data_IF_378275255198
#
_entry.id   IF_378275255198
#
_cell.length_a   1.000
_cell.length_b   1.000
_cell.length_c   1.000
_cell.angle_alpha   90.00
_cell.angle_beta   90.00
_cell.angle_gamma   90.00
#
_symmetry.space_group_name_H-M   'P 1'
#
loop_
_entity.id
_entity.type
_entity.pdbx_description
1 polymer ?
#
# COMPACT_ATOMS: atom_id res chain seq x y z
N UNK A 1 35.17 19.96 -18.27
CA UNK A 1 34.81 19.82 -17.56
C UNK A 1 35.49 20.48 -16.70
N UNK A 2 36.23 21.13 -16.35
CA UNK A 2 36.80 21.91 -15.20
C UNK A 2 36.06 23.85 -15.51
N UNK A 3 36.50 23.87 -17.19
CA UNK A 3 35.42 25.24 -17.23
C UNK A 3 34.49 25.36 -16.48
N UNK A 4 33.72 24.34 -16.84
CA UNK A 4 32.22 24.40 -16.47
C UNK A 4 31.77 24.59 -14.90
N UNK A 5 32.80 23.54 -14.27
CA UNK A 5 32.74 23.11 -13.01
C UNK A 5 33.73 25.07 -12.05
N UNK A 6 33.93 25.39 -13.32
CA UNK A 6 35.25 27.08 -12.90
C UNK A 6 34.23 28.28 -13.34
N UNK A 7 33.08 27.72 -13.61
CA UNK A 7 32.08 28.77 -13.60
C UNK A 7 30.99 28.90 -12.81
N UNK A 8 30.13 27.62 -12.75
CA UNK A 8 29.28 27.32 -11.36
C UNK A 8 29.92 27.67 -10.18
N UNK A 9 30.77 27.95 -9.86
CA UNK A 9 31.68 27.77 -8.53
C UNK A 9 31.32 29.15 -8.53
N UNK A 10 31.79 30.28 -9.37
CA UNK A 10 31.90 31.46 -9.54
C UNK A 10 30.53 32.29 -9.18
N UNK A 11 29.44 31.26 -10.08
CA UNK A 11 27.93 31.96 -9.37
C UNK A 11 27.41 31.43 -7.82
N UNK A 12 27.96 30.66 -7.46
CA UNK A 12 27.62 30.24 -6.17
C UNK A 12 28.47 31.31 -5.35
N UNK A 13 29.60 31.69 -5.61
CA UNK A 13 30.00 32.70 -4.58
C UNK A 13 29.86 33.75 -4.66
N UNK A 14 29.94 34.12 -5.87
CA UNK A 14 29.49 35.96 -6.25
C UNK A 14 28.20 36.50 -6.32
N UNK A 15 27.88 35.22 -6.51
CA UNK A 15 25.68 35.59 -6.25
C UNK A 15 25.72 34.24 -5.42
N UNK A 16 25.22 34.59 -3.91
CA UNK A 16 25.02 33.73 -3.03
C UNK A 16 23.18 33.35 -3.40
N UNK A 17 22.44 34.75 -3.16
CA UNK A 17 21.00 34.80 -3.24
C UNK A 17 20.14 34.48 -4.44
N UNK A 18 21.10 34.54 -6.13
CA UNK A 18 20.65 34.13 -7.06
C UNK A 18 20.32 32.77 -7.20
N UNK A 19 21.88 32.29 -6.88
CA UNK A 19 21.69 30.63 -6.61
C UNK A 19 20.75 30.10 -5.95
N UNK A 20 20.04 30.60 -4.54
CA UNK A 20 19.10 30.04 -3.99
C UNK A 20 18.14 30.54 -4.44
N UNK A 21 17.25 32.04 -5.07
CA UNK A 21 16.37 32.17 -5.55
C UNK A 21 16.00 30.80 -6.76
N UNK A 22 16.91 30.58 -7.57
CA UNK A 22 16.97 29.44 -8.69
C UNK A 22 16.82 28.26 -8.06
N UNK A 23 17.44 27.87 -7.32
CA UNK A 23 16.88 26.09 -6.59
C UNK A 23 15.76 26.67 -5.63
N UNK A 24 15.06 27.66 -5.44
CA UNK A 24 13.88 27.86 -5.02
C UNK A 24 13.04 27.72 -5.88
N UNK A 25 12.91 28.46 -7.19
CA UNK A 25 12.26 28.16 -8.25
C UNK A 25 12.32 26.70 -8.99
N UNK A 26 13.23 26.24 -9.09
CA UNK A 26 13.19 24.56 -9.23
C UNK A 26 12.35 23.82 -8.80
N UNK A 27 12.54 23.96 -7.11
CA UNK A 27 11.79 23.22 -5.78
C UNK A 27 10.58 23.13 -6.37
N UNK A 28 10.29 24.51 -6.14
CA UNK A 28 8.66 24.81 -6.13
C UNK A 28 7.95 24.15 -7.76
N UNK A 29 8.89 24.23 -9.36
CA UNK A 29 8.25 23.68 -10.17
C UNK A 29 8.62 21.90 -9.98
N UNK A 30 9.36 21.22 -9.31
CA UNK A 30 9.23 19.86 -9.12
C UNK A 30 8.30 19.51 -8.10
N UNK A 31 8.20 20.38 -6.92
CA UNK A 31 7.34 19.73 -6.06
C UNK A 31 5.76 19.98 -6.34
N UNK A 32 5.59 20.59 -7.44
CA UNK A 32 4.15 20.81 -7.90
C UNK A 32 3.74 20.06 -8.98
N UNK A 33 4.81 18.69 -9.25
CA UNK A 33 4.48 17.35 -9.47
C UNK A 33 4.10 16.81 -8.96
N UNK A 34 4.53 16.70 -7.32
CA UNK A 34 3.88 15.75 -6.56
C UNK A 34 2.44 15.54 -6.53
N UNK A 35 1.84 16.42 -6.73
CA UNK A 35 0.08 16.04 -6.76
C UNK A 35 -0.62 15.14 -8.05
N UNK A 36 0.77 15.25 -8.95
CA UNK A 36 0.29 13.87 -10.12
C UNK A 36 1.20 12.42 -10.28
N UNK A 37 1.14 12.41 -8.73
CA UNK A 37 1.70 11.15 -8.39
C UNK A 37 0.72 10.13 -8.65
N UNK A 38 0.74 8.80 -8.95
CA UNK A 38 -0.60 7.93 -9.09
C UNK A 38 -0.21 7.20 -7.76
N UNK A 39 -1.09 6.60 -7.26
CA UNK A 39 -1.10 5.85 -6.19
C UNK A 39 -0.25 4.75 -6.75
N UNK A 40 0.96 4.07 -5.34
CA UNK A 40 1.61 2.98 -5.54
C UNK A 40 0.74 1.88 -6.00
N UNK A 41 0.82 0.93 -7.47
CA UNK A 41 0.35 0.13 -8.20
C UNK A 41 1.22 -1.04 -7.30
N UNK A 42 0.36 -2.32 -6.49
CA UNK A 42 0.35 -3.16 -6.06
C UNK A 42 1.13 -4.11 -7.06
N UNK A 43 2.31 -5.16 -6.30
CA UNK A 43 3.03 -5.81 -7.03
C UNK A 43 2.14 -7.08 -7.90
N UNK A 44 1.21 -7.01 -7.37
CA UNK A 44 0.32 -8.68 -8.45
C UNK A 44 -0.24 -7.78 -9.35
N UNK A 45 -0.25 -6.24 -10.00
CA UNK A 45 -1.20 -5.85 -10.81
C UNK A 45 -0.56 -6.05 -12.57
N UNK A 46 -1.34 -6.27 -13.37
CA UNK A 46 -1.09 -6.60 -14.66
C UNK A 46 -0.30 -5.25 -14.92
N UNK A 47 -0.74 -4.26 -14.79
CA UNK A 47 0.42 -2.98 -15.18
C UNK A 47 1.68 -3.40 -15.10
N UNK A 48 2.35 -3.89 -14.06
CA UNK A 48 3.84 -4.29 -14.03
C UNK A 48 4.14 -5.26 -14.77
N UNK A 49 3.14 -6.21 -15.76
CA UNK A 49 4.01 -6.94 -16.78
C UNK A 49 4.22 -6.15 -18.24
N UNK A 50 5.40 -6.81 -18.81
CA UNK A 50 5.14 -6.29 -19.96
C UNK A 50 3.84 -6.68 -20.76
N UNK A 51 3.40 -5.76 -21.36
CA UNK A 51 1.62 -5.08 -21.92
C UNK A 51 1.58 -6.19 -23.49
N UNK A 52 2.95 -6.22 -23.87
CA UNK A 52 2.71 -7.13 -24.90
C UNK A 52 3.32 -8.72 -24.80
N UNK A 53 3.09 -8.77 -23.45
CA UNK A 53 3.16 -10.27 -22.92
C UNK A 53 2.39 -11.29 -23.38
N UNK A 54 2.69 -12.54 -23.84
CA UNK A 54 1.96 -13.16 -24.64
C UNK A 54 0.67 -13.60 -22.76
N UNK A 55 1.27 -13.62 -21.90
CA UNK A 55 0.68 -13.96 -20.81
C UNK A 55 -0.33 -12.86 -20.39
N UNK A 56 -0.26 -11.26 -20.49
CA UNK A 56 -1.44 -10.50 -20.74
C UNK A 56 -2.25 -10.48 -21.49
N UNK A 57 -1.81 -10.70 -22.89
CA UNK A 57 -3.22 -11.09 -23.67
C UNK A 57 -3.87 -12.56 -23.61
N UNK A 58 -3.27 -13.75 -22.99
CA UNK A 58 -4.59 -14.40 -22.61
C UNK A 58 -5.05 -13.92 -21.45
N UNK A 59 -4.72 -13.51 -20.58
CA UNK A 59 -5.42 -12.87 -19.16
C UNK A 59 -6.53 -11.98 -19.75
N UNK A 60 -6.50 -10.79 -20.68
CA UNK A 60 -7.27 -9.94 -21.46
C UNK A 60 -8.29 -10.87 -22.00
N UNK A 61 -7.82 -12.18 -22.58
CA UNK A 61 -8.90 -13.17 -23.36
C UNK A 61 -9.83 -13.40 -22.74
N UNK A 62 -9.22 -14.27 -21.30
CA UNK A 62 -9.62 -14.70 -20.48
C UNK A 62 -11.61 -13.60 -19.96
N UNK A 63 -10.47 -12.91 -19.75
CA UNK A 63 -11.38 -11.38 -18.87
C UNK A 63 -12.09 -11.17 -20.06
N UNK A 64 -12.34 -10.82 -20.77
CA UNK A 64 -13.27 -10.29 -22.60
C UNK A 64 -13.95 -11.10 -22.50
N UNK A 65 -13.86 -13.03 -22.57
CA UNK A 65 -14.59 -14.36 -22.59
C UNK A 65 -15.76 -14.57 -21.71
N UNK A 66 -15.07 -14.28 -20.63
CA UNK A 66 -16.35 -14.49 -19.12
C UNK A 66 -16.94 -13.82 -18.41
N UNK A 67 -16.49 -12.33 -19.33
CA UNK A 67 -16.93 -10.98 -18.58
C UNK A 67 -16.53 -11.01 -17.08
N UNK A 68 -15.25 -10.57 -16.83
CA UNK A 68 -14.87 -10.29 -15.65
C UNK A 68 -15.67 -10.96 -14.11
N UNK A 69 -15.42 -12.07 -13.94
CA UNK A 69 -15.27 -12.74 -12.15
C UNK A 69 -14.21 -11.56 -11.64
N UNK A 70 -14.08 -10.27 -11.99
CA UNK A 70 -13.70 -9.21 -11.50
C UNK A 70 -15.38 -7.92 -11.55
N UNK A 71 -16.21 -8.36 -11.67
CA UNK A 71 -17.71 -7.52 -11.52
C UNK A 71 -18.36 -7.86 -10.03
N UNK A 72 -17.61 -8.96 -9.56
CA UNK A 72 -18.64 -9.42 -7.74
C UNK A 72 -17.33 -9.16 -7.24
N UNK A 73 -17.54 -8.77 -6.36
CA UNK A 73 -16.77 -8.25 -4.93
C UNK A 73 -17.89 -9.54 -3.63
N UNK A 74 -16.46 -10.43 -3.18
CA UNK A 74 -16.79 -11.63 -2.49
C UNK A 74 -16.40 -10.82 -0.88
N UNK A 75 -17.62 -10.93 -0.19
CA UNK A 75 -17.21 -10.90 1.60
C UNK A 75 -17.34 -12.22 2.02
N UNK A 76 -16.35 -12.87 2.74
CA UNK A 76 -16.08 -13.98 3.47
C UNK A 76 -16.60 -13.82 4.78
N UNK A 77 -18.01 -14.48 5.74
CA UNK A 77 -18.01 -14.23 6.68
C UNK A 77 -17.91 -16.23 7.50
N UNK A 78 -16.58 -16.19 8.71
CA UNK A 78 -16.59 -17.12 9.10
C UNK A 78 -16.87 -17.32 10.31
N UNK A 79 -18.16 -18.61 10.54
CA UNK A 79 -18.46 -18.73 11.45
C UNK A 79 -17.80 -19.95 12.76
N UNK A 80 -17.43 -19.13 13.56
CA UNK A 80 -16.84 -20.26 14.46
C UNK A 80 -17.44 -20.86 15.59
N UNK A 81 -17.80 -22.30 15.93
CA UNK A 81 -18.40 -22.29 17.07
C UNK A 81 -19.45 -23.84 16.74
N UNK A 82 -20.26 -24.20 17.39
CA UNK A 82 -21.62 -25.06 17.13
C UNK A 82 -22.37 -24.35 15.39
N UNK A 83 -21.68 -24.62 14.30
CA UNK A 83 -22.31 -24.10 13.05
C UNK A 83 -23.23 -24.69 12.79
N UNK A 84 -23.28 -26.41 12.58
CA UNK A 84 -24.23 -27.36 12.01
C UNK A 84 -25.55 -27.64 12.86
N UNK A 85 -25.59 -26.54 13.87
CA UNK A 85 -26.88 -27.00 14.79
C UNK A 85 -27.88 -26.12 14.66
N UNK A 86 -29.09 -26.70 15.07
CA UNK A 86 -30.41 -25.76 14.99
C UNK A 86 -30.02 -24.73 14.99
N UNK A 87 -29.50 -23.71 15.93
CA UNK A 87 -29.30 -22.82 16.93
C UNK A 87 -27.86 -22.07 15.80
N UNK A 88 -26.88 -22.70 15.56
CA UNK A 88 -26.12 -22.08 14.91
C UNK A 88 -26.88 -21.58 13.47
N UNK A 89 -27.37 -22.37 12.71
CA UNK A 89 -27.62 -22.04 11.57
C UNK A 89 -28.75 -21.16 11.60
N UNK A 90 -29.40 -21.07 12.61
CA UNK A 90 -30.59 -20.13 12.87
C UNK A 90 -29.73 -18.53 13.03
N UNK A 91 -28.93 -18.59 14.50
CA UNK A 91 -28.35 -17.67 13.85
C UNK A 91 -27.26 -16.93 12.49
N UNK A 92 -26.70 -17.72 12.17
CA UNK A 92 -26.17 -17.68 10.72
C UNK A 92 -27.34 -16.65 9.85
N UNK A 93 -28.16 -17.88 9.79
CA UNK A 93 -29.73 -17.29 8.63
C UNK A 93 -30.06 -15.71 9.21
N UNK A 94 -29.83 -15.69 10.26
CA UNK A 94 -30.37 -14.08 11.32
C UNK A 94 -29.67 -13.13 10.77
N UNK A 95 -28.09 -13.33 10.89
CA UNK A 95 -27.42 -12.17 10.67
C UNK A 95 -27.18 -12.13 8.93
N UNK A 96 -27.00 -13.20 8.17
CA UNK A 96 -27.42 -13.36 7.13
C UNK A 96 -28.64 -12.10 6.19
N UNK A 97 -29.49 -12.47 6.61
CA UNK A 97 -31.24 -12.30 6.68
C UNK A 97 -31.14 -10.48 6.75
N UNK A 98 -30.35 -10.08 7.89
CA UNK A 98 -30.26 -9.01 8.27
C UNK A 98 -29.01 -8.03 7.21
N UNK A 99 -28.19 -8.47 6.84
CA UNK A 99 -27.43 -8.26 5.90
C UNK A 99 -27.90 -8.06 5.08
N UNK A 100 -29.09 -8.59 4.03
CA UNK A 100 -29.34 -8.70 2.65
C UNK A 100 -30.57 -7.52 2.83
N UNK A 101 -31.24 -7.21 4.45
CA UNK A 101 -32.41 -6.34 4.21
C UNK A 101 -31.60 -4.84 4.59
N UNK A 102 -30.38 -4.62 4.87
CA UNK A 102 -29.93 -3.61 4.89
C UNK A 102 -29.96 -2.75 3.56
N UNK A 103 -30.65 -1.50 3.25
CA UNK A 103 -30.72 -1.11 2.11
C UNK A 103 -29.36 -0.61 1.27
N UNK A 104 -28.17 -0.25 1.55
CA UNK A 104 -26.98 0.01 1.22
C UNK A 104 -26.57 -1.24 0.39
N UNK A 105 -26.77 -2.59 1.36
CA UNK A 105 -26.09 -3.98 0.87
C UNK A 105 -26.85 -3.85 -0.24
N UNK A 106 -28.25 -4.30 0.24
CA UNK A 106 -29.37 -4.33 -0.81
C UNK A 106 -29.36 -4.06 -2.84
N UNK A 107 -28.85 -3.00 -2.30
CA UNK A 107 -28.83 -2.46 -3.85
C UNK A 107 -27.61 -3.09 -4.46
N UNK A 108 -26.39 -3.14 -4.02
CA UNK A 108 -25.45 -4.13 -4.41
C UNK A 108 -25.22 -5.59 -4.43
N UNK A 109 -26.02 -6.77 -4.08
CA UNK A 109 -26.33 -7.52 -4.19
C UNK A 109 -26.24 -8.11 -5.45
N UNK A 110 -25.34 -9.24 -5.80
CA UNK A 110 -25.78 -10.19 -7.15
C UNK A 110 -27.31 -10.19 -7.26
N UNK A 111 -27.83 -10.84 -8.58
CA UNK A 111 -29.05 -10.97 -8.77
C UNK A 111 -29.55 -12.20 -8.60
N UNK A 112 -28.81 -13.05 -8.48
CA UNK A 112 -28.36 -14.69 -8.35
C UNK A 112 -27.64 -15.11 -7.55
N UNK A 113 -27.40 -15.72 -6.41
CA UNK A 113 -26.94 -16.37 -5.61
C UNK A 113 -26.00 -15.35 -4.83
N UNK A 114 -26.82 -14.34 -4.41
CA UNK A 114 -25.86 -13.28 -3.26
C UNK A 114 -25.32 -13.52 -2.35
N UNK A 115 -25.81 -14.78 -1.51
CA UNK A 115 -25.91 -15.63 -0.34
C UNK A 115 -25.66 -17.06 -0.63
N UNK A 116 -24.31 -17.38 0.04
CA UNK A 116 -24.73 -18.35 -0.17
C UNK A 116 -23.86 -19.06 1.42
N UNK A 117 -24.60 -19.87 1.94
CA UNK A 117 -23.93 -20.58 3.56
C UNK A 117 -24.63 -21.93 3.76
N UNK A 118 -24.13 -22.37 4.29
CA UNK A 118 -25.02 -24.24 4.97
C UNK A 118 -26.16 -23.90 5.57
N UNK A 119 -26.55 -22.19 6.18
CA UNK A 119 -28.15 -22.34 6.24
C UNK A 119 -28.87 -21.72 5.17
N UNK A 120 -28.94 -21.45 4.24
CA UNK A 120 -29.35 -21.17 2.87
C UNK A 120 -29.53 -22.40 2.63
N UNK A 121 -28.28 -23.28 2.09
CA UNK A 121 -28.51 -24.84 1.48
C UNK A 121 -29.47 -25.93 2.46
N UNK A 122 -29.41 -25.77 3.90
CA UNK A 122 -30.70 -26.19 4.44
C UNK A 122 -31.54 -25.96 4.77
N UNK A 123 -32.31 -24.65 4.55
CA UNK A 123 -33.54 -23.79 4.31
C UNK A 123 -33.67 -24.68 3.10
N UNK A 124 -32.91 -24.41 2.29
CA UNK A 124 -33.68 -24.93 0.53
C UNK A 124 -34.01 -26.16 0.48
N UNK A 125 -33.46 -27.06 1.07
CA UNK A 125 -33.01 -28.28 1.31
C UNK A 125 -34.80 -28.84 1.72
N UNK A 126 -35.17 -28.16 2.77
CA UNK A 126 -36.46 -28.56 3.76
C UNK A 126 -37.32 -27.76 3.29
N UNK A 127 -37.34 -26.95 2.42
CA UNK A 127 -38.28 -25.60 2.46
C UNK A 127 -38.62 -25.36 4.05
N UNK A 128 -37.69 -24.88 4.62
CA UNK A 128 -37.84 -24.28 5.92
C UNK A 128 -37.98 -22.94 6.23
N UNK A 129 -38.62 -22.33 6.43
CA UNK A 129 -38.55 -21.03 7.09
C UNK A 129 -38.21 -20.65 8.15
N UNK A 130 -37.65 -21.62 8.89
CA UNK A 130 -37.19 -21.27 10.53
C UNK A 130 -36.31 -22.22 10.73
N UNK A 131 -35.01 -22.29 10.85
CA UNK A 131 -34.02 -23.24 11.16
C UNK A 131 -34.44 -23.82 12.61
N UNK A 132 -34.76 -22.96 13.78
CA UNK A 132 -34.92 -23.59 15.31
C UNK A 132 -35.70 -24.46 15.41
N UNK A 133 -36.78 -24.61 14.47
CA UNK A 133 -37.66 -26.28 14.26
C UNK A 133 -37.30 -27.27 13.72
N UNK A 134 -36.02 -27.19 13.14
CA UNK A 134 -35.45 -28.45 11.98
C UNK A 134 -34.67 -29.14 13.68
N UNK A 135 -34.70 -30.57 13.35
CA UNK A 135 -33.98 -31.36 13.95
C UNK A 135 -32.38 -31.69 13.72
N UNK A 136 -31.90 -31.87 14.42
CA UNK A 136 -29.92 -31.98 13.95
C UNK A 136 -30.19 -33.44 13.23
N UNK A 137 -31.13 -34.11 13.24
CA UNK A 137 -30.94 -35.39 12.10
C UNK A 137 -31.80 -35.21 11.13
N UNK A 138 -32.31 -34.15 10.53
CA UNK A 138 -32.59 -33.69 9.37
C UNK A 138 -31.65 -32.45 9.27
N UNK A 139 -30.40 -31.93 9.43
CA UNK A 139 -29.53 -31.27 9.32
C UNK A 139 -28.94 -32.33 8.68
N UNK A 140 -28.50 -33.14 9.15
CA UNK A 140 -27.12 -34.49 9.07
C UNK A 140 -27.71 -34.98 7.98
N UNK A 141 -28.71 -35.70 7.74
CA UNK A 141 -29.40 -36.26 6.85
C UNK A 141 -29.42 -35.33 5.24
N UNK A 142 -29.35 -34.28 5.20
CA UNK A 142 -29.57 -33.17 4.00
C UNK A 142 -27.92 -32.62 3.91
N UNK A 143 -27.10 -33.04 4.98
CA UNK A 143 -25.52 -32.21 4.96
C UNK A 143 -25.13 -33.57 4.11
N UNK A 144 -25.49 -34.98 4.18
CA UNK A 144 -25.03 -35.89 3.82
C UNK A 144 -25.55 -36.27 2.69
N UNK A 145 -26.67 -35.84 1.83
CA UNK A 145 -27.23 -35.80 0.96
C UNK A 145 -26.04 -36.38 -0.19
N UNK A 146 -25.83 -36.96 -1.18
CA UNK A 146 -24.71 -37.09 -2.74
C UNK A 146 -24.88 -35.65 -3.07
N UNK A 147 -25.70 -34.67 -3.05
CA UNK A 147 -25.31 -33.47 -4.74
C UNK A 147 -24.97 -32.41 -3.13
N UNK A 148 -25.69 -32.32 -1.95
CA UNK A 148 -25.42 -31.36 -1.17
C UNK A 148 -24.11 -31.14 -0.79
N UNK A 149 -23.64 -32.80 0.14
CA UNK A 149 -22.22 -33.21 0.89
C UNK A 149 -20.48 -32.50 -0.10
N UNK A 150 -20.82 -32.57 -1.18
CA UNK A 150 -19.45 -32.11 -1.67
C UNK A 150 -19.41 -30.23 -1.70
N UNK A 151 -20.58 -29.67 -1.03
CA UNK A 151 -21.05 -28.69 -1.20
C UNK A 151 -20.49 -27.85 -0.05
N UNK A 152 -21.32 -28.89 0.86
CA UNK A 152 -21.14 -28.59 2.13
C UNK A 152 -19.53 -28.87 2.71
N UNK A 153 -19.03 -29.61 2.28
CA UNK A 153 -17.55 -30.08 2.82
C UNK A 153 -16.32 -28.81 2.40
N UNK A 154 -17.00 -27.94 1.49
CA UNK A 154 -16.43 -26.64 0.93
C UNK A 154 -17.09 -25.75 1.92
N UNK A 155 -17.76 -25.68 2.63
CA UNK A 155 -18.32 -24.87 3.25
C UNK A 155 -18.01 -24.60 4.45
N UNK A 156 -17.39 -25.96 5.10
CA UNK A 156 -17.56 -25.88 6.70
C UNK A 156 -16.26 -27.13 6.50
N UNK A 157 -15.82 -27.00 7.79
CA UNK A 157 -14.15 -27.61 8.31
C UNK A 157 -14.49 -27.45 9.96
N UNK A 158 -13.01 -27.53 10.31
CA UNK A 158 -12.60 -27.71 11.57
C UNK A 158 -11.36 -26.55 11.65
N UNK A 159 -11.14 -26.12 12.43
CA UNK A 159 -10.39 -25.54 12.60
C UNK A 159 -9.05 -26.33 13.67
N UNK A 160 -7.75 -25.57 13.81
CA UNK A 160 -6.79 -25.91 13.89
C UNK A 160 -6.94 -26.50 15.79
N UNK A 161 -7.81 -25.92 16.19
CA UNK A 161 -8.46 -26.50 17.77
C UNK A 161 -9.25 -27.23 17.98
N UNK A 162 -9.77 -27.90 16.61
CA UNK A 162 -10.93 -28.83 16.65
C UNK A 162 -12.23 -28.23 16.94
N UNK A 163 -12.42 -26.82 16.39
CA UNK A 163 -13.69 -26.32 16.78
C UNK A 163 -14.31 -26.33 15.26
N UNK A 164 -15.40 -26.47 15.25
CA UNK A 164 -16.15 -26.89 14.01
C UNK A 164 -16.26 -25.20 13.75
N UNK A 165 -16.07 -24.91 12.26
CA UNK A 165 -16.30 -23.78 11.17
C UNK A 165 -17.02 -23.80 9.94
N UNK A 166 -18.02 -22.90 9.95
CA UNK A 166 -18.74 -22.85 8.57
C UNK A 166 -18.29 -21.31 7.62
N UNK A 167 -18.55 -21.67 6.88
CA UNK A 167 -18.26 -20.10 5.87
C UNK A 167 -19.76 -19.67 4.98
N UNK A 168 -20.23 -18.57 5.04
CA UNK A 168 -20.88 -17.98 4.13
C UNK A 168 -20.03 -16.78 3.40
N UNK A 169 -20.65 -16.90 2.08
CA UNK A 169 -19.96 -16.07 1.33
C UNK A 169 -21.21 -14.87 0.88
N UNK A 170 -20.87 -13.71 0.88
CA UNK A 170 -21.55 -12.82 0.42
C UNK A 170 -21.16 -11.71 -1.10
N UNK A 171 -22.18 -11.92 -2.18
CA UNK A 171 -21.56 -11.30 -3.63
C UNK A 171 -22.29 -9.66 -3.74
N UNK A 172 -21.06 -8.83 -3.86
CA UNK A 172 -21.71 -7.63 -4.42
C UNK A 172 -21.46 -7.45 -5.64
N UNK A 173 -21.81 -6.72 -6.68
CA UNK A 173 -21.54 -6.22 -7.48
C UNK A 173 -20.35 -5.04 -7.13
N UNK A 174 -19.76 -5.13 -8.32
CA UNK A 174 -18.36 -4.62 -8.28
C UNK A 174 -18.55 -3.12 -9.04
N UNK A 175 -18.92 -2.30 -8.01
CA UNK A 175 -19.43 -0.92 -8.85
C UNK A 175 -18.01 0.26 -9.01
N UNK A 176 -16.68 -0.68 -8.47
CA UNK A 176 -15.60 0.28 -8.27
C UNK A 176 -15.99 1.96 -7.46
N UNK A 177 -16.74 2.18 -6.80
CA UNK A 177 -17.41 3.06 -5.99
C UNK A 177 -17.25 2.93 -4.60
N UNK A 178 -17.10 3.97 -4.03
CA UNK A 178 -16.76 4.20 -2.30
C UNK A 178 -18.40 3.13 -1.70
N UNK A 179 -19.46 3.69 -2.24
CA UNK A 179 -20.49 2.51 -1.68
C UNK A 179 -20.39 1.15 -1.66
N UNK A 180 -19.42 0.31 -2.27
CA UNK A 180 -19.13 -1.15 -1.78
C UNK A 180 -18.35 -1.33 -0.94
N UNK A 181 -16.84 -0.31 -1.57
CA UNK A 181 -16.44 0.01 0.35
C UNK A 181 -17.13 -0.03 1.98
N UNK A 182 -17.68 1.04 1.37
CA UNK A 182 -18.92 1.37 3.17
C UNK A 182 -19.57 0.35 3.03
N UNK A 183 -20.30 -0.70 1.93
CA UNK A 183 -20.95 -2.05 2.29
C UNK A 183 -20.17 -3.24 2.81
N UNK A 184 -18.73 -3.48 2.44
CA UNK A 184 -18.19 -4.23 3.13
C UNK A 184 -17.62 -4.18 4.43
N UNK A 185 -17.28 -2.56 4.61
CA UNK A 185 -17.17 -1.96 6.03
C UNK A 185 -18.33 -2.12 7.01
N UNK A 186 -19.65 -2.29 6.49
CA UNK A 186 -20.92 -2.39 7.04
C UNK A 186 -21.50 -3.88 7.37
N UNK A 187 -20.80 -4.77 6.55
CA UNK A 187 -21.02 -5.82 7.03
C UNK A 187 -20.07 -6.90 7.70
N UNK A 188 -18.63 -5.78 7.69
CA UNK A 188 -18.13 -6.72 8.85
C UNK A 188 -18.33 -5.95 10.16
N UNK A 189 -19.09 -4.83 10.65
CA UNK A 189 -19.66 -4.46 12.06
C UNK A 189 -20.62 -5.06 11.97
N UNK A 190 -21.39 -5.50 11.75
CA UNK A 190 -22.60 -6.03 12.01
C UNK A 190 -22.76 -7.43 12.09
N UNK A 191 -21.11 -7.95 11.27
CA UNK A 191 -20.29 -9.28 11.47
C UNK A 191 -19.82 -9.30 12.79
N UNK A 192 -19.59 -8.61 13.45
CA UNK A 192 -18.57 -8.38 14.54
C UNK A 192 -19.95 -8.39 15.73
N UNK A 193 -20.01 -9.94 16.20
CA UNK A 193 -20.59 -10.55 17.53
C UNK A 193 -20.00 -11.50 18.00
N UNK A 194 -20.15 -11.23 19.28
CA UNK A 194 -19.70 -12.63 20.54
C UNK A 194 -20.69 -13.49 20.68
N UNK A 195 -21.89 -12.36 20.46
CA UNK A 195 -23.25 -13.05 20.66
C UNK A 195 -23.60 -14.57 20.67
N UNK A 196 -24.15 -15.10 21.33
CA UNK A 196 -24.32 -16.13 20.38
C UNK A 196 -23.63 -17.65 20.20
N UNK A 197 -24.20 -18.51 19.94
CA UNK A 197 -23.43 -19.70 19.82
C UNK A 197 -22.30 -19.94 18.49
N UNK A 198 -22.18 -18.74 18.03
CA UNK A 198 -21.09 -19.06 16.53
C UNK A 198 -20.42 -17.69 17.24
N UNK A 199 -19.14 -17.63 17.14
CA UNK A 199 -17.96 -16.10 16.54
C UNK A 199 -18.33 -16.08 15.38
N UNK A 200 -18.56 -14.62 15.22
CA UNK A 200 -18.43 -14.64 13.63
C UNK A 200 -17.15 -13.51 13.70
N UNK A 201 -17.12 -13.67 12.45
CA UNK A 201 -15.57 -12.09 11.86
C UNK A 201 -15.58 -12.48 10.03
N UNK A 202 -15.40 -11.51 9.63
CA UNK A 202 -15.62 -11.25 8.19
C UNK A 202 -14.50 -11.17 7.63
N UNK A 203 -13.73 -11.42 6.63
CA UNK A 203 -12.87 -11.57 5.79
C UNK A 203 -13.09 -10.87 4.34
N UNK A 204 -12.84 -10.13 3.83
CA UNK A 204 -13.28 -9.27 2.63
C UNK A 204 -11.70 -8.16 2.17
N UNK A 205 -11.68 -8.02 1.41
CA UNK A 205 -10.30 -7.28 0.18
C UNK A 205 -10.22 -6.13 1.64
N UNK A 206 -11.32 -4.86 1.41
CA UNK A 206 -11.12 -3.90 2.35
C UNK A 206 -11.27 -3.89 3.74
N UNK A 207 -11.77 -5.00 4.54
CA UNK A 207 -11.24 -5.16 5.71
C UNK A 207 -9.75 -5.42 6.20
N UNK A 208 -9.20 -6.25 5.02
CA UNK A 208 -7.62 -6.56 4.69
C UNK A 208 -7.19 -5.22 4.76
N UNK A 209 -7.41 -4.67 3.61
CA UNK A 209 -6.94 -3.23 3.56
C UNK A 209 -6.89 -2.26 4.42
N UNK A 210 -7.70 -2.01 4.95
CA UNK A 210 -7.85 -0.63 6.09
C UNK A 210 -7.07 -1.09 7.19
N UNK A 211 -6.71 -2.90 7.60
CA UNK A 211 -6.39 -3.26 8.59
C UNK A 211 -4.70 -3.36 8.30
N UNK A 212 -4.63 -3.62 7.25
CA UNK A 212 -3.11 -3.21 6.86
C UNK A 212 -3.08 -1.37 6.95
N UNK A 213 -3.68 -0.77 6.39
CA UNK A 213 -3.34 0.87 6.49
C UNK A 213 -2.99 1.28 7.61
N UNK A 214 -4.04 0.82 9.01
CA UNK A 214 -3.74 1.08 10.12
C UNK A 214 -2.92 0.59 11.02
N UNK A 215 -2.49 -0.62 10.81
CA UNK A 215 -1.02 -1.42 10.72
C UNK A 215 0.23 -0.65 10.74
N UNK A 216 0.33 -0.20 9.38
CA UNK A 216 1.36 0.58 8.40
C UNK A 216 1.37 2.36 9.11
N UNK A 217 -0.05 2.86 9.44
CA UNK A 217 0.23 3.64 9.75
C UNK A 217 0.99 4.13 11.16
N UNK A 218 0.47 3.17 11.94
CA UNK A 218 0.87 3.15 13.17
C UNK A 218 2.01 2.63 13.97
N UNK A 219 2.75 1.72 12.90
CA UNK A 219 3.84 1.12 12.46
C UNK A 219 4.87 2.41 12.21
N UNK A 220 4.33 3.48 10.98
CA UNK A 220 5.45 3.87 9.98
C UNK A 220 6.03 5.11 10.44
N UNK A 221 5.37 5.90 11.44
CA UNK A 221 5.16 6.83 11.80
C UNK A 221 6.24 7.32 13.03
N UNK A 222 6.24 5.95 14.05
CA UNK A 222 7.34 6.67 15.09
C UNK A 222 8.28 5.53 14.41
N UNK A 223 8.74 4.45 13.23
CA UNK A 223 9.85 4.13 12.46
C UNK A 223 10.66 5.34 11.69
N UNK A 224 10.22 6.40 10.78
CA UNK A 224 10.31 7.39 10.35
C UNK A 224 11.07 8.02 11.28
N UNK A 225 10.13 8.83 12.51
CA UNK A 225 10.24 9.24 13.61
C UNK A 225 12.25 8.69 14.23
N UNK A 226 12.32 7.41 14.59
CA UNK A 226 13.69 7.04 14.83
C UNK A 226 14.83 7.18 14.10
N UNK A 227 14.35 6.79 12.63
CA UNK A 227 15.28 7.05 11.49
C UNK A 227 15.85 8.33 11.57
N UNK A 228 14.85 8.88 11.15
CA UNK A 228 15.28 10.45 11.56
C UNK A 228 16.16 11.08 12.52
N UNK A 229 15.78 10.58 13.96
CA UNK A 229 16.66 10.88 15.22
C UNK A 229 17.92 10.03 15.14
N UNK A 230 17.92 8.71 14.79
CA UNK A 230 19.02 8.26 14.60
C UNK A 230 20.00 9.09 13.29
N UNK A 231 19.34 9.35 12.28
CA UNK A 231 20.30 10.32 11.41
C UNK A 231 20.76 11.72 11.84
N UNK A 232 19.78 12.25 12.60
CA UNK A 232 20.96 13.19 12.78
C UNK A 232 21.85 13.47 14.03
N UNK A 233 21.53 12.38 15.12
CA UNK A 233 22.44 11.78 15.97
C UNK A 233 23.75 11.70 15.34
N UNK A 234 23.89 10.84 14.38
CA UNK A 234 25.29 10.15 13.71
C UNK A 234 25.70 11.40 12.85
N UNK A 235 24.85 12.52 12.08
CA UNK A 235 25.38 13.56 11.64
C UNK A 235 25.78 14.64 12.67
N UNK A 236 25.01 14.39 13.99
CA UNK A 236 25.50 15.23 14.66
C UNK A 236 26.99 14.95 15.29
N UNK A 237 27.62 13.69 15.49
CA UNK A 237 28.37 12.92 16.14
C UNK A 237 29.76 13.16 15.11
N UNK A 238 29.21 13.30 13.73
CA UNK A 238 30.20 13.61 12.86
C UNK A 238 30.40 14.35 12.36
N UNK A 239 29.67 15.44 11.85
CA UNK A 239 29.57 16.76 11.95
C UNK A 239 29.66 17.74 13.08
N UNK A 240 29.78 17.40 14.07
CA UNK A 240 29.96 18.46 15.63
C UNK A 240 29.51 19.91 15.57
N UNK A 241 28.53 20.31 14.45
CA UNK A 241 27.81 21.31 14.80
C UNK A 241 26.77 21.74 14.26
N UNK A 242 25.50 22.15 14.85
CA UNK A 242 24.30 22.40 14.40
C UNK A 242 24.00 22.89 13.32
N UNK A 243 25.10 23.93 12.56
CA UNK A 243 25.05 24.43 11.22
C UNK A 243 24.93 23.41 10.47
N UNK A 244 26.02 22.79 10.35
CA UNK A 244 26.20 21.38 9.66
C UNK A 244 25.09 20.43 9.18
N UNK A 245 24.75 20.28 10.29
CA UNK A 245 23.57 19.17 10.40
C UNK A 245 22.10 19.90 10.00
N UNK A 246 21.79 21.03 9.73
CA UNK A 246 20.42 21.49 9.29
C UNK A 246 21.07 22.10 8.12
N UNK A 247 22.46 21.77 7.40
CA UNK A 247 22.57 22.34 6.00
C UNK A 247 22.67 20.63 5.26
N UNK A 248 23.08 19.60 5.95
CA UNK A 248 22.87 18.99 5.59
C UNK A 248 21.45 17.98 5.29
N UNK A 249 20.63 18.73 6.49
CA UNK A 249 18.91 18.01 6.24
C UNK A 249 17.87 18.96 5.66
N UNK A 250 18.75 20.43 5.07
CA UNK A 250 17.77 21.24 3.93
C UNK A 250 18.34 20.03 2.48
N UNK A 251 19.32 19.97 2.21
CA UNK A 251 19.97 19.13 1.37
C UNK A 251 18.96 18.03 0.89
N UNK A 252 18.28 17.47 2.44
CA UNK A 252 18.13 15.60 2.06
C UNK A 252 16.59 15.94 1.60
N UNK A 253 15.92 17.10 2.42
CA UNK A 253 14.26 17.53 1.79
C UNK A 253 14.46 18.15 1.11
N UNK A 254 15.27 18.92 0.18
CA UNK A 254 15.45 19.18 -1.06
C UNK A 254 15.33 17.80 -2.30
N UNK A 255 16.60 16.87 -2.01
CA UNK A 255 16.27 15.84 -2.66
C UNK A 255 15.35 15.39 -2.73
N UNK A 256 14.52 14.68 -1.45
CA UNK A 256 13.22 14.35 -1.38
C UNK A 256 12.31 14.79 -2.63
N UNK A 257 11.86 16.53 -2.12
CA UNK A 257 10.70 17.00 -2.94
C UNK A 257 10.95 16.90 -4.23
N UNK A 258 12.59 16.56 -4.86
CA UNK A 258 12.72 17.04 -6.50
C UNK A 258 12.50 15.39 -7.18
N UNK A 259 12.72 13.73 -5.82
CA UNK A 259 12.66 12.65 -6.52
C UNK A 259 11.08 12.68 -6.59
N UNK A 260 10.43 13.15 -5.41
CA UNK A 260 8.76 12.69 -5.52
C UNK A 260 8.11 13.77 -6.86
N UNK A 261 8.45 15.27 -6.91
CA UNK A 261 8.13 15.76 -8.05
C UNK A 261 8.43 15.74 -8.96
N UNK A 262 9.91 14.57 -9.32
CA UNK A 262 10.30 14.61 -10.47
C UNK A 262 9.44 13.03 -10.90
N UNK A 263 9.04 12.09 -10.09
CA UNK A 263 8.19 10.56 -10.66
C UNK A 263 6.97 11.22 -10.14
N UNK A 264 6.49 12.21 -10.07
CA UNK A 264 5.04 12.71 -10.48
C UNK A 264 4.97 13.33 -11.96
N UNK A 265 6.07 13.98 -12.56
CA UNK A 265 6.20 14.86 -13.76
C UNK A 265 6.35 13.77 -14.64
N UNK A 266 7.35 12.97 -14.72
CA UNK A 266 7.56 11.53 -15.56
C UNK A 266 6.66 10.19 -15.56
N UNK A 267 5.88 9.98 -14.71
CA UNK A 267 5.11 9.24 -14.49
C UNK A 267 3.61 9.27 -15.62
N UNK A 268 2.60 8.42 -15.54
CA UNK A 268 1.81 8.30 -15.70
C UNK A 268 0.60 9.28 -16.00
N UNK A 269 1.07 10.19 -14.83
CA UNK A 269 -0.22 11.05 -13.94
C UNK A 269 0.50 12.41 -15.21
N UNK A 270 1.39 12.68 -15.92
CA UNK A 270 1.81 13.57 -16.69
C UNK A 270 2.64 13.52 -17.83
N UNK A 271 3.80 12.99 -18.12
CA UNK A 271 4.05 12.52 -18.96
C UNK A 271 4.03 11.39 -19.65
N UNK A 272 4.15 10.39 -18.61
CA UNK A 272 4.03 8.95 -18.83
C UNK A 272 5.50 8.09 -19.57
N UNK A 273 6.71 8.95 -18.84
CA UNK A 273 8.03 8.59 -19.50
C UNK A 273 8.49 7.44 -18.87
N UNK A 274 7.92 7.34 -17.58
CA UNK A 274 8.39 6.04 -16.83
C UNK A 274 6.81 5.44 -15.95
N UNK A 275 7.08 4.13 -15.98
CA UNK A 275 5.76 3.62 -15.53
C UNK A 275 5.14 3.52 -14.23
N UNK A 276 4.39 3.29 -13.81
CA UNK A 276 3.40 3.84 -12.50
C UNK A 276 4.59 2.84 -10.99
N UNK A 277 4.43 4.11 -10.50
CA UNK A 277 5.57 3.75 -8.98
C UNK A 277 4.59 2.07 -8.76
N UNK A 278 5.44 1.47 -8.16
CA UNK A 278 5.72 0.47 -7.31
C UNK A 278 6.55 0.23 -6.37
N UNK A 279 6.61 -1.26 -5.56
CA UNK A 279 6.78 -1.47 -4.50
C UNK A 279 7.88 -1.49 -4.21
N UNK A 280 8.99 -1.74 -5.03
CA UNK A 280 10.53 -1.15 -5.33
C UNK A 280 10.74 0.52 -5.51
N UNK A 281 10.14 1.21 -6.17
CA UNK A 281 10.48 2.20 -6.24
C UNK A 281 10.04 3.63 -5.17
N UNK A 282 9.24 3.21 -4.07
CA UNK A 282 9.12 3.18 -2.57
C UNK A 282 10.22 3.00 -1.84
N UNK A 283 11.12 2.49 -2.27
CA UNK A 283 12.66 2.37 -1.65
C UNK A 283 13.23 3.49 -1.85
N UNK A 284 12.66 4.08 -3.03
CA UNK A 284 14.14 4.68 -3.88
C UNK A 284 13.99 6.43 -2.98
N UNK A 285 12.98 6.50 -1.78
CA UNK A 285 13.45 7.79 -0.93
C UNK A 285 14.98 7.67 0.27
N UNK A 286 14.79 6.12 0.40
CA UNK A 286 15.40 5.26 1.31
C UNK A 286 16.90 5.59 1.02
N UNK A 287 16.99 5.37 -0.34
CA UNK A 287 18.43 4.88 -0.87
C UNK A 287 18.39 6.41 -1.27
N UNK A 288 17.61 7.29 -1.27
CA UNK A 288 18.40 9.08 -1.30
C UNK A 288 18.79 9.10 -0.10
N UNK A 289 18.21 8.83 0.91
CA UNK A 289 18.51 9.23 2.35
C UNK A 289 20.23 9.23 2.59
N UNK A 290 20.37 7.85 2.39
CA UNK A 290 21.90 7.14 2.88
C UNK A 290 22.69 8.35 1.59
N UNK A 291 22.60 8.62 0.31
CA UNK A 291 23.11 9.05 -0.30
C UNK A 291 23.71 10.18 -0.09
N UNK A 292 22.45 11.28 0.38
CA UNK A 292 22.53 12.40 0.27
C UNK A 292 22.77 12.87 1.71
N UNK A 293 23.13 11.93 3.09
CA UNK A 293 24.14 12.06 3.89
C UNK A 293 25.24 11.76 3.84
N UNK A 294 26.04 10.79 2.94
CA UNK A 294 27.13 10.80 2.59
C UNK A 294 27.64 11.95 1.55
N UNK A 295 26.96 12.29 0.88
CA UNK A 295 27.41 13.30 0.04
C UNK A 295 27.85 14.38 0.40
N UNK A 296 26.78 15.28 1.57
CA UNK A 296 26.80 15.87 2.52
C UNK A 296 28.12 16.33 3.63
N UNK A 297 28.58 14.87 4.61
CA UNK A 297 29.35 15.01 4.71
C UNK A 297 30.91 14.90 4.20
N UNK A 298 31.15 14.69 3.02
CA UNK A 298 31.89 15.00 1.85
C UNK A 298 32.59 16.19 2.03
N UNK A 299 31.42 16.92 1.32
CA UNK A 299 31.63 18.59 1.31
C UNK A 299 31.71 19.15 2.34
N UNK A 300 31.13 18.92 3.32
CA UNK A 300 31.70 19.61 4.50
C UNK A 300 33.06 19.37 4.92
N UNK A 301 33.02 18.16 5.22
CA UNK A 301 34.49 17.64 5.82
C UNK A 301 35.48 18.29 4.85
N UNK A 302 35.69 18.47 3.35
CA UNK A 302 36.29 19.10 2.71
C UNK A 302 36.68 20.14 2.97
N UNK A 303 35.37 21.43 3.13
CA UNK A 303 35.18 22.75 3.82
C UNK A 303 35.90 22.52 4.84
N UNK A 304 35.50 22.02 5.99
CA UNK A 304 36.64 22.19 7.35
C UNK A 304 38.03 22.05 6.75
N UNK A 305 38.55 20.61 6.84
CA UNK A 305 39.64 20.87 6.32
C UNK A 305 40.49 21.62 5.74
N UNK A 306 39.94 22.38 4.68
CA UNK A 306 40.63 23.77 3.57
C UNK A 306 40.30 24.29 4.79
N UNK A 307 39.56 25.26 5.35
CA UNK A 307 39.37 26.10 6.62
C UNK A 307 40.07 25.79 7.72
N UNK A 308 40.51 24.89 8.46
CA UNK A 308 41.82 24.17 9.45
C UNK A 308 43.05 24.85 8.59
N UNK A 309 42.87 24.69 7.37
CA UNK A 309 44.64 25.12 6.86
C UNK A 309 44.83 26.50 6.64
N UNK A 310 43.71 27.71 7.32
CA UNK A 310 43.87 28.54 6.69
C UNK A 310 43.19 29.74 6.09
N UNK A 311 42.39 28.99 4.52
CA UNK A 311 42.04 28.80 3.34
C UNK A 311 40.99 30.01 4.01
N UNK A 312 41.11 31.32 2.83
CA UNK A 312 39.51 32.32 3.35
C UNK A 312 38.40 31.30 3.06
N UNK A 313 37.31 31.70 3.58
CA UNK A 313 35.88 31.18 3.50
C UNK A 313 35.44 31.02 1.46
N UNK A 314 35.81 31.38 0.35
CA UNK A 314 35.52 31.43 -0.73
C UNK A 314 36.51 31.13 -1.36
N UNK A 315 37.74 31.01 -1.06
CA UNK A 315 38.37 30.10 -1.39
C UNK A 315 37.89 28.84 -0.80
N UNK A 316 38.30 28.21 -0.18
CA UNK A 316 37.67 26.89 0.25
C UNK A 316 36.91 26.44 -0.06
N UNK A 317 35.60 26.77 0.04
CA UNK A 317 34.53 26.69 -1.09
C UNK A 317 34.76 26.32 -2.76
N UNK A 318 35.54 27.16 -3.53
CA UNK A 318 35.50 26.91 -4.82
C UNK A 318 36.48 25.48 -4.69
N UNK A 319 37.91 25.52 -4.12
CA UNK A 319 38.42 24.33 -3.83
C UNK A 319 37.80 23.85 -3.25
N UNK A 320 36.88 23.22 -2.57
CA UNK A 320 36.68 21.72 -2.16
C UNK A 320 35.47 21.51 -3.28
N UNK A 321 34.62 22.58 -3.90
CA UNK A 321 33.72 21.98 -5.56
C UNK A 321 34.93 21.75 -6.03
N UNK A 322 36.14 21.92 -5.97
CA UNK A 322 36.74 21.43 -7.46
C UNK A 322 37.53 20.20 -7.22
N UNK A 323 37.20 19.83 -5.49
CA UNK A 323 37.82 18.13 -5.54
C UNK A 323 36.46 17.48 -5.33
N UNK A 324 36.08 17.69 -4.91
CA UNK A 324 34.58 17.23 -3.72
C UNK A 324 33.85 16.91 -5.29
N UNK A 325 33.41 17.84 -6.57
CA UNK A 325 32.14 17.13 -7.58
C UNK A 325 32.83 16.49 -7.82
N UNK A 326 34.16 16.21 -8.49
CA UNK A 326 34.49 15.02 -9.46
C UNK A 326 34.06 13.77 -9.27
N UNK A 327 34.83 13.33 -7.47
CA UNK A 327 34.53 11.87 -6.98
C UNK A 327 32.89 12.39 -7.16
N UNK A 328 31.81 13.19 -6.48
CA UNK A 328 30.85 12.68 -6.51
C UNK A 328 29.88 12.50 -7.74
N UNK A 329 30.37 12.93 -8.92
CA UNK A 329 30.00 13.01 -9.71
C UNK A 329 29.86 11.31 -10.22
N UNK A 330 31.37 10.65 -10.30
CA UNK A 330 31.63 9.23 -10.54
C UNK A 330 30.91 8.41 -10.41
N UNK A 331 30.52 8.54 -8.44
CA UNK A 331 29.32 8.08 -7.68
C UNK A 331 28.25 8.04 -8.19
N UNK A 332 27.66 8.83 -8.29
CA UNK A 332 26.21 9.36 -8.55
C UNK A 332 26.15 8.25 -10.18
N UNK A 333 26.77 8.52 -10.90
CA UNK A 333 26.56 7.98 -12.34
C UNK A 333 26.72 6.43 -12.52
N UNK A 334 28.24 6.22 -11.42
CA UNK A 334 27.91 4.65 -10.64
C UNK A 334 26.94 3.91 -10.17
N UNK A 335 25.91 4.71 -9.37
CA UNK A 335 24.87 4.23 -8.47
C UNK A 335 23.30 4.63 -9.90
N UNK A 336 23.65 5.68 -10.70
CA UNK A 336 22.76 5.57 -12.09
C UNK A 336 22.99 4.25 -12.74
N UNK A 337 24.23 3.92 -13.20
CA UNK A 337 23.90 2.44 -13.93
C UNK A 337 23.65 1.40 -13.38
N UNK A 338 24.18 1.33 -12.03
CA UNK A 338 23.72 0.23 -11.22
C UNK A 338 22.41 -0.13 -10.79
N UNK A 339 21.74 1.13 -10.45
CA UNK A 339 20.13 0.64 -10.73
C UNK A 339 19.05 0.35 -12.18
#
# INVERSE_FOLDING_TARGET
>A
MSDILGKLSRLVTARPWVTIGVLLIVTVILAAGADRRVPIVDGTDLALLPQDGPIVEAIGEINDHFEASGDVRLVTLVFRGAALTPEGLSQMSGLLGGIAAEPDIAMLLTPTDAIFSPAHLIQAALGAENLDAVSQAEIDAVSAAPEIAPVMGALTGTDVDGTAVAIATVRLRNTQDERVADAERRIAEMATSDEGPLQVSSVSPIVVEDEYKQATEDGMAPLIGVALLLIAVLILLFLRTLSDLMLALVGLLLSIIWVVGLEGWLGPGALGVIGPPNALTALVPIIIIGLTVDYAIQVVSNYREQRATGVPVIEAVRSGMRHVVIPLMLAAVTTMVSL
#
